data_IF_772052282110
#
_entry.id   IF_772052282110
#
_cell.length_a   1.000
_cell.length_b   1.000
_cell.length_c   1.000
_cell.angle_alpha   90.00
_cell.angle_beta   90.00
_cell.angle_gamma   90.00
#
_symmetry.space_group_name_H-M   'P 1'
#
loop_
_entity.id
_entity.type
_entity.pdbx_description
1 polymer ?
#
# COMPACT_ATOMS: atom_id res chain seq x y z
N UNK A 1 4.63 -14.27 -3.09
CA UNK A 1 5.15 -13.66 -2.46
C UNK A 1 4.73 -12.48 -1.95
N UNK A 2 5.18 -11.53 -1.19
CA UNK A 2 5.02 -10.59 -0.55
C UNK A 2 3.82 -10.50 -0.16
N UNK A 3 3.39 -11.60 1.26
CA UNK A 3 1.92 -11.62 1.54
C UNK A 3 1.61 -9.82 2.46
N UNK A 4 2.57 -9.44 2.73
CA UNK A 4 2.46 -8.04 3.60
C UNK A 4 2.42 -7.04 2.61
N UNK A 5 2.91 -7.08 1.30
CA UNK A 5 2.80 -6.11 0.44
C UNK A 5 4.26 -5.12 0.88
N UNK A 6 5.25 -5.32 0.72
CA UNK A 6 6.52 -5.22 1.29
C UNK A 6 6.52 -3.96 2.16
N UNK A 7 6.14 -4.61 3.53
CA UNK A 7 5.84 -4.48 4.91
C UNK A 7 4.65 -3.44 4.90
N UNK A 8 3.98 -3.23 4.02
CA UNK A 8 2.34 -1.87 4.08
C UNK A 8 1.73 -2.67 4.88
N UNK A 9 1.40 -3.77 4.52
CA UNK A 9 0.54 -4.76 5.80
C UNK A 9 0.64 -4.91 7.02
N UNK A 10 2.34 -4.61 7.46
CA UNK A 10 2.70 -4.89 8.94
C UNK A 10 2.43 -3.13 9.55
N UNK A 11 2.59 -2.22 8.67
CA UNK A 11 2.28 -1.16 9.12
C UNK A 11 0.85 -0.24 8.66
N UNK A 12 -0.25 -0.74 8.79
CA UNK A 12 -1.92 -0.32 8.32
C UNK A 12 -1.80 1.13 9.66
N UNK A 13 -3.05 1.70 9.41
CA UNK A 13 -3.59 2.79 9.87
C UNK A 13 -4.22 2.14 11.23
N UNK A 14 -4.01 3.14 12.36
CA UNK A 14 -4.43 2.78 13.58
C UNK A 14 -5.89 2.05 13.70
N UNK A 15 -6.93 2.29 12.61
CA UNK A 15 -8.01 2.00 12.57
C UNK A 15 -8.45 0.71 12.61
N UNK A 16 -7.45 0.06 11.12
CA UNK A 16 -7.38 -1.57 11.02
C UNK A 16 -6.91 -1.92 12.24
N UNK A 17 -5.82 -1.66 12.96
CA UNK A 17 -4.94 -2.36 13.74
C UNK A 17 -5.87 -2.66 14.44
N UNK A 18 -6.36 -1.44 15.42
CA UNK A 18 -7.12 -1.79 16.48
C UNK A 18 -8.49 -2.60 16.24
N UNK A 19 -9.19 -2.68 14.76
CA UNK A 19 -10.25 -3.99 14.07
C UNK A 19 -9.44 -4.87 14.13
N UNK A 20 -8.48 -5.54 14.08
CA UNK A 20 -7.47 -6.68 14.15
C UNK A 20 -7.52 -7.25 15.60
N UNK A 21 -6.89 -5.77 16.05
CA UNK A 21 -6.71 -6.43 17.93
C UNK A 21 -7.93 -7.03 18.91
N UNK A 22 -9.10 -5.98 18.39
CA UNK A 22 -10.61 -6.01 18.60
C UNK A 22 -10.81 -8.10 18.43
N UNK A 23 -10.53 -8.13 17.55
CA UNK A 23 -10.69 -9.02 16.78
C UNK A 23 -10.04 -10.22 17.72
N UNK A 24 -9.02 -9.81 17.42
CA UNK A 24 -8.02 -11.48 18.15
C UNK A 24 -6.72 -10.61 18.51
N UNK A 25 -6.62 -10.09 19.93
CA UNK A 25 -5.73 -9.69 20.61
C UNK A 25 -4.85 -10.14 20.66
N UNK A 26 -4.43 -11.34 20.40
CA UNK A 26 -3.27 -12.39 20.07
C UNK A 26 -2.44 -12.59 18.92
N UNK A 27 -3.17 -12.13 17.89
CA UNK A 27 -2.95 -11.71 16.82
C UNK A 27 -2.02 -10.91 16.62
N UNK A 28 -0.81 -10.87 15.55
CA UNK A 28 0.07 -9.66 15.76
C UNK A 28 -0.64 -9.11 14.06
N UNK A 29 -0.98 -7.52 13.50
CA UNK A 29 -1.19 -7.38 12.30
C UNK A 29 -0.27 -8.21 11.03
N UNK A 30 0.67 -8.35 10.87
CA UNK A 30 0.98 -9.01 9.83
C UNK A 30 0.73 -10.62 9.50
N UNK A 31 0.08 -10.89 10.99
CA UNK A 31 -0.20 -12.29 10.83
C UNK A 31 -1.43 -12.68 10.11
N UNK A 32 -2.36 -11.55 10.24
CA UNK A 32 -3.55 -11.33 9.43
C UNK A 32 -3.49 -11.47 7.39
N UNK A 33 -2.52 -10.72 7.16
CA UNK A 33 -2.21 -11.10 5.58
C UNK A 33 -1.66 -11.97 5.12
N UNK A 34 -0.43 -12.43 6.10
CA UNK A 34 0.53 -13.68 5.56
C UNK A 34 -0.90 -15.09 6.02
N UNK A 35 -2.03 -15.29 7.17
CA UNK A 35 -2.93 -16.14 7.24
C UNK A 35 -3.82 -16.33 6.02
N UNK A 36 -4.08 -14.85 5.60
CA UNK A 36 -5.26 -14.20 4.48
C UNK A 36 -4.91 -15.58 3.34
N UNK A 37 -3.44 -15.39 2.74
CA UNK A 37 -2.87 -15.94 1.41
C UNK A 37 -2.52 -17.38 1.81
N UNK A 38 -1.89 -17.69 2.88
CA UNK A 38 -1.97 -19.20 3.33
C UNK A 38 -3.04 -20.01 3.36
N UNK A 39 -4.56 -19.10 3.43
CA UNK A 39 -5.91 -19.81 3.42
C UNK A 39 -6.61 -20.11 2.25
N UNK A 40 -6.11 -19.80 1.19
CA UNK A 40 -6.24 -20.14 -0.02
C UNK A 40 -6.14 -21.70 -0.44
N UNK A 41 -6.67 -22.47 -0.86
CA UNK A 41 -6.79 -24.02 -1.18
C UNK A 41 -5.62 -24.26 -2.30
N UNK A 42 -5.93 -23.47 -3.16
CA UNK A 42 -4.72 -23.45 -4.14
C UNK A 42 -3.14 -22.54 -3.65
N UNK A 43 -3.04 -22.06 -2.39
CA UNK A 43 -1.77 -22.12 -1.60
C UNK A 43 -0.90 -23.08 -1.19
N UNK A 44 0.22 -23.14 -1.67
CA UNK A 44 1.31 -24.49 -1.26
C UNK A 44 1.60 -23.89 -0.63
N UNK A 45 2.58 -22.55 -0.30
CA UNK A 45 3.46 -22.15 0.30
C UNK A 45 3.77 -20.67 0.10
N UNK A 46 3.54 -20.19 1.37
CA UNK A 46 3.79 -18.73 1.25
C UNK A 46 5.39 -18.31 1.90
N UNK A 47 5.54 -17.14 0.57
CA UNK A 47 7.05 -16.67 0.57
C UNK A 47 6.94 -15.47 1.50
N UNK A 48 7.67 -14.68 2.65
CA UNK A 48 7.62 -13.75 3.68
C UNK A 48 9.09 -13.31 3.55
N UNK A 49 9.11 -12.59 3.54
CA UNK A 49 10.83 -11.53 3.50
C UNK A 49 10.60 -11.10 5.14
N UNK A 50 11.85 -11.92 6.20
CA UNK A 50 12.00 -11.57 6.90
C UNK A 50 13.59 -10.81 7.33
N UNK A 51 13.23 -9.40 7.72
CA UNK A 51 14.57 -8.80 8.20
C UNK A 51 15.18 -9.18 9.57
N UNK A 52 14.42 -9.52 10.38
CA UNK A 52 15.31 -9.51 12.23
C UNK A 52 14.30 -11.01 12.68
N UNK A 53 14.52 -11.24 13.82
CA UNK A 53 14.28 -12.36 14.18
C UNK A 53 13.33 -11.98 14.63
N UNK A 54 12.30 -11.34 15.64
CA UNK A 54 11.09 -11.05 15.83
C UNK A 54 10.41 -11.07 14.75
N UNK A 55 10.37 -11.16 13.79
CA UNK A 55 9.35 -10.99 12.02
C UNK A 55 9.59 -12.78 12.21
N UNK A 56 10.72 -13.59 12.36
CA UNK A 56 10.82 -14.68 12.02
C UNK A 56 9.71 -15.81 13.34
N UNK A 57 10.22 -15.62 14.96
CA UNK A 57 9.28 -15.36 15.37
C UNK A 57 7.93 -15.51 15.42
N UNK A 58 7.33 -13.85 15.02
CA UNK A 58 6.66 -13.97 14.77
C UNK A 58 5.69 -14.53 14.00
N UNK A 59 6.13 -14.75 12.54
CA UNK A 59 5.55 -15.27 11.64
C UNK A 59 5.77 -17.36 11.91
N UNK A 60 6.51 -17.47 12.44
CA UNK A 60 6.67 -19.07 12.75
C UNK A 60 5.69 -19.32 14.15
N UNK A 61 5.08 -18.52 14.86
CA UNK A 61 4.75 -18.83 16.08
C UNK A 61 2.94 -19.56 15.21
N UNK A 62 2.31 -18.66 13.95
CA UNK A 62 1.25 -19.22 13.82
C UNK A 62 0.98 -20.26 12.87
N UNK A 63 2.16 -20.00 12.13
CA UNK A 63 2.29 -20.95 10.91
C UNK A 63 2.52 -22.38 11.45
N UNK A 64 3.12 -22.66 12.44
CA UNK A 64 3.83 -24.38 13.09
C UNK A 64 2.46 -24.69 12.94
N UNK A 65 1.19 -24.07 13.51
CA UNK A 65 0.12 -24.58 13.79
C UNK A 65 -0.76 -24.29 12.79
N UNK A 66 -0.55 -23.99 11.55
CA UNK A 66 -1.84 -23.10 10.72
C UNK A 66 -3.26 -23.85 10.74
N UNK A 67 -3.82 -22.46 11.01
CA UNK A 67 -5.06 -22.78 10.71
C UNK A 67 -5.84 -21.97 10.08
N UNK A 68 -6.52 -22.21 9.03
CA UNK A 68 -7.04 -21.08 7.08
C UNK A 68 -7.86 -20.08 8.88
N UNK A 69 -8.44 -18.94 8.12
CA UNK A 69 -9.20 -17.67 8.60
C UNK A 69 -10.96 -18.35 8.56
N UNK A 70 -10.95 -18.40 9.77
CA UNK A 70 -12.34 -18.65 9.65
C UNK A 70 -13.25 -17.62 8.56
N UNK A 71 -14.91 -17.94 8.79
CA UNK A 71 -15.78 -16.92 8.21
C UNK A 71 -15.53 -15.72 8.96
N UNK A 72 -15.56 -15.46 10.41
CA UNK A 72 -15.42 -14.94 10.84
C UNK A 72 -14.22 -13.69 10.66
N UNK A 73 -13.06 -14.17 10.87
CA UNK A 73 -12.18 -13.68 10.65
C UNK A 73 -12.15 -12.98 8.98
N UNK A 74 -12.63 -13.70 7.82
CA UNK A 74 -12.47 -13.32 6.53
C UNK A 74 -13.71 -12.24 6.46
N UNK A 75 -14.59 -12.08 7.26
CA UNK A 75 -15.27 -11.04 7.44
C UNK A 75 -14.83 -9.44 8.36
N UNK A 76 -13.72 -10.05 8.87
CA UNK A 76 -12.81 -8.78 9.89
C UNK A 76 -12.03 -8.32 8.70
N UNK A 77 -11.40 -9.16 8.00
CA UNK A 77 -10.43 -8.71 6.80
C UNK A 77 -11.29 -7.86 5.37
N UNK A 78 -12.64 -8.10 5.49
CA UNK A 78 -13.21 -7.11 4.17
C UNK A 78 -13.53 -5.90 5.19
N UNK A 79 -13.68 -5.99 6.47
CA UNK A 79 -14.11 -4.72 7.19
C UNK A 79 -12.69 -3.81 7.14
N UNK A 80 -11.24 -4.62 7.06
CA UNK A 80 -10.16 -3.72 6.95
C UNK A 80 -9.69 -3.18 6.10
N UNK A 81 -10.25 -4.13 4.54
CA UNK A 81 -9.84 -3.75 3.04
C UNK A 81 -10.94 -2.25 3.34
N UNK A 82 -12.23 -2.52 3.63
CA UNK A 82 -12.99 -1.43 3.53
C UNK A 82 -12.25 -0.12 4.07
N UNK A 83 -12.01 0.22 5.42
CA UNK A 83 -11.09 0.65 6.21
C UNK A 83 -9.83 1.43 5.54
N UNK A 84 -9.17 0.39 4.94
CA UNK A 84 -7.99 0.54 4.10
C UNK A 84 -8.18 1.47 2.47
N UNK A 85 -9.61 1.03 1.87
CA UNK A 85 -9.92 1.71 0.54
C UNK A 85 -10.27 3.22 0.84
N UNK A 86 -10.67 3.37 2.14
CA UNK A 86 -11.41 4.92 2.63
C UNK A 86 -9.97 5.79 2.73
N UNK A 87 -8.83 5.46 3.04
CA UNK A 87 -7.35 6.03 3.74
C UNK A 87 -6.76 5.98 2.10
N UNK A 88 -7.23 5.66 0.84
CA UNK A 88 -6.42 5.48 -0.24
C UNK A 88 -7.25 6.49 -1.18
N UNK A 89 -6.56 7.77 -1.45
CA UNK A 89 -7.35 8.65 -2.21
C UNK A 89 -6.92 7.92 -3.73
N UNK A 90 -5.56 7.23 -4.00
CA UNK A 90 -5.14 6.84 -4.92
C UNK A 90 -4.78 5.36 -5.21
N UNK A 91 -5.74 4.50 -5.65
CA UNK A 91 -5.90 2.87 -5.30
C UNK A 91 -3.97 2.45 -5.85
N UNK A 92 -3.09 2.58 -6.60
CA UNK A 92 -2.18 2.46 -6.80
C UNK A 92 -1.55 1.09 -5.87
N UNK A 93 -0.86 -0.01 -6.74
CA UNK A 93 0.00 -0.92 -6.04
C UNK A 93 0.89 -0.59 -6.12
N UNK A 94 1.63 0.07 -6.44
CA UNK A 94 3.34 0.54 -6.44
C UNK A 94 3.66 -0.93 -7.64
N UNK A 95 3.22 -1.50 -8.65
CA UNK A 95 3.86 -2.61 -9.42
C UNK A 95 4.83 -2.13 -9.83
N UNK A 96 4.78 -0.63 -10.55
CA UNK A 96 6.16 0.15 -11.36
C UNK A 96 5.67 0.05 -12.58
N UNK A 97 4.71 -1.36 -13.65
CA UNK A 97 4.68 -1.04 -14.90
C UNK A 97 4.32 0.13 -15.56
N UNK A 98 3.99 1.08 -15.05
CA UNK A 98 3.52 2.42 -15.65
C UNK A 98 5.43 2.85 -15.87
N UNK A 99 5.57 2.74 -15.46
CA UNK A 99 7.25 3.76 -15.30
C UNK A 99 8.56 3.27 -16.40
N UNK A 100 8.12 2.41 -17.26
CA UNK A 100 9.08 1.30 -18.15
C UNK A 100 8.59 2.13 -19.35
N UNK A 101 7.33 2.41 -19.67
CA UNK A 101 6.88 2.94 -20.97
C UNK A 101 6.89 4.63 -20.64
N UNK A 102 7.42 5.30 -19.68
CA UNK A 102 6.78 6.65 -19.38
C UNK A 102 8.00 7.60 -20.46
N UNK A 103 7.70 7.77 -21.20
CA UNK A 103 8.82 8.91 -22.32
C UNK A 103 9.38 9.63 -21.07
N UNK A 104 8.73 10.48 -20.35
CA UNK A 104 9.56 11.41 -19.40
C UNK A 104 9.78 10.78 -18.60
N UNK A 105 10.06 9.36 -17.74
CA UNK A 105 10.46 8.46 -17.24
C UNK A 105 9.65 9.72 -15.36
N UNK A 106 8.53 9.58 -15.88
CA UNK A 106 8.00 10.17 -14.08
C UNK A 106 8.13 8.41 -13.26
N UNK A 107 8.53 8.72 -12.24
CA UNK A 107 8.59 7.82 -10.86
C UNK A 107 7.09 7.87 -10.62
N UNK A 108 5.97 7.65 -10.96
CA UNK A 108 4.63 7.33 -10.78
C UNK A 108 4.33 6.93 -9.66
N UNK A 109 4.49 5.83 -9.13
CA UNK A 109 3.85 4.99 -8.00
C UNK A 109 4.70 6.18 -6.72
N UNK A 110 5.68 6.61 -6.89
CA UNK A 110 6.20 7.29 -5.91
C UNK A 110 5.50 8.19 -5.24
N UNK A 111 5.29 9.44 -6.59
CA UNK A 111 4.54 10.77 -6.38
C UNK A 111 2.96 9.91 -6.08
N UNK A 112 2.59 9.17 -6.53
CA UNK A 112 1.06 8.43 -5.60
C UNK A 112 1.01 8.24 -4.32
N UNK A 113 2.39 7.45 -4.06
CA UNK A 113 2.35 7.28 -2.90
C UNK A 113 2.70 8.09 -1.14
N UNK A 114 3.20 9.22 -2.00
CA UNK A 114 3.62 10.88 -1.37
C UNK A 114 2.31 11.15 -1.45
N UNK A 115 1.72 11.74 -2.61
CA UNK A 115 0.18 12.42 -2.25
C UNK A 115 -0.84 11.86 -1.51
N UNK A 116 -1.06 10.10 -1.55
CA UNK A 116 -1.92 9.07 -0.24
C UNK A 116 -1.59 9.70 0.65
N UNK A 117 -0.15 9.97 1.61
CA UNK A 117 0.60 10.14 2.11
C UNK A 117 0.26 11.46 2.78
N UNK A 118 -0.02 12.74 1.88
CA UNK A 118 -0.52 14.26 2.18
C UNK A 118 -1.96 13.78 2.49
N UNK A 119 -2.56 13.21 1.58
CA UNK A 119 -3.91 13.30 2.08
C UNK A 119 -4.52 12.65 3.50
N UNK A 120 -3.70 11.43 3.75
CA UNK A 120 -4.31 10.50 5.46
C UNK A 120 -3.67 11.73 6.11
N UNK A 121 -2.49 12.44 6.49
CA UNK A 121 -2.21 13.44 6.85
C UNK A 121 -3.21 15.00 7.41
N UNK A 122 -3.65 15.31 6.12
CA UNK A 122 -5.15 16.25 5.98
C UNK A 122 -5.90 15.72 6.69
N UNK A 123 -6.28 14.50 6.22
CA UNK A 123 -7.45 13.96 7.39
C UNK A 123 -7.48 13.50 8.76
N UNK A 124 -6.68 13.40 9.33
CA UNK A 124 -5.90 12.92 10.72
C UNK A 124 -5.98 14.42 11.16
N UNK A 125 -5.98 15.89 10.77
CA UNK A 125 -5.80 17.17 11.20
C UNK A 125 -4.12 16.96 11.54
N UNK A 126 -3.00 16.06 10.74
CA UNK A 126 -1.63 15.98 11.29
C UNK A 126 -0.80 16.47 10.46
N UNK A 127 0.39 17.25 10.59
CA UNK A 127 1.37 17.93 9.97
C UNK A 127 1.60 17.36 8.85
N UNK A 128 1.62 17.87 7.43
CA UNK A 128 1.77 18.12 6.48
C UNK A 128 3.09 18.18 5.62
N UNK A 129 4.18 18.48 6.78
CA UNK A 129 5.24 18.54 6.43
C UNK A 129 6.72 17.56 5.99
N UNK A 130 5.95 16.36 6.12
CA UNK A 130 6.83 15.37 5.96
C UNK A 130 6.36 14.48 4.22
N UNK A 131 5.20 14.50 3.82
CA UNK A 131 5.24 14.60 2.36
C UNK A 131 5.44 16.14 1.95
N UNK A 132 5.40 16.78 2.05
CA UNK A 132 6.06 17.89 1.58
C UNK A 132 7.41 17.91 1.15
N UNK A 133 8.50 17.57 1.98
CA UNK A 133 9.67 17.10 1.90
C UNK A 133 10.24 16.52 0.95
N UNK A 134 9.25 15.23 1.24
CA UNK A 134 9.57 14.02 0.15
C UNK A 134 9.00 13.99 -1.12
N UNK A 135 8.27 15.33 -1.12
CA UNK A 135 7.77 15.70 -2.69
C UNK A 135 8.95 16.35 -3.41
N UNK A 136 9.21 17.54 -2.52
CA UNK A 136 10.86 18.60 -3.16
C UNK A 136 11.86 17.58 -3.58
N UNK A 137 12.11 16.88 -2.45
CA UNK A 137 13.53 15.73 -2.70
C UNK A 137 12.91 14.86 -4.17
N UNK A 138 12.04 14.50 -4.04
CA UNK A 138 11.46 13.25 -5.68
C UNK A 138 11.86 14.49 -6.74
N UNK A 139 10.89 15.50 -6.57
CA UNK A 139 11.51 16.81 -7.48
C UNK A 139 12.51 16.94 -7.69
N UNK A 140 13.51 17.34 -6.94
CA UNK A 140 14.80 17.40 -7.28
C UNK A 140 15.84 16.54 -8.00
N UNK A 141 15.33 15.34 -8.04
CA UNK A 141 16.19 14.29 -8.66
C UNK A 141 15.38 13.28 -9.77
N UNK A 142 14.10 13.41 -9.72
CA UNK A 142 13.58 12.80 -11.37
C UNK A 142 12.09 13.79 -11.34
N UNK A 143 11.93 13.72 -12.82
CA UNK A 143 10.86 14.42 -13.61
C UNK A 143 9.55 14.69 -12.49
N UNK A 144 9.09 15.62 -12.63
CA UNK A 144 7.76 15.83 -11.95
C UNK A 144 6.72 16.09 -12.54
N UNK A 145 5.26 15.58 -11.95
CA UNK A 145 4.05 15.01 -12.60
C UNK A 145 3.80 16.06 -13.64
N UNK A 146 3.82 17.52 -12.98
CA UNK A 146 3.25 18.57 -14.36
C UNK A 146 3.89 18.43 -15.55
N UNK A 147 5.25 17.70 -15.79
CA UNK A 147 5.72 17.56 -16.90
C UNK A 147 5.57 16.03 -17.71
N UNK A 148 4.22 15.80 -17.52
CA UNK A 148 3.11 14.71 -18.18
C UNK A 148 3.13 15.41 -19.30
N UNK A 149 3.00 14.22 -20.50
CA UNK A 149 2.81 14.77 -21.78
C UNK A 149 1.55 14.30 -22.44
N UNK A 150 0.51 13.48 -21.55
CA UNK A 150 -0.83 12.76 -21.61
C UNK A 150 -0.70 11.88 -22.92
N UNK A 151 0.41 10.97 -22.95
CA UNK A 151 0.39 10.10 -23.77
C UNK A 151 -0.49 8.76 -23.76
N UNK A 152 -0.73 8.73 -22.62
CA UNK A 152 -1.59 7.51 -21.63
C UNK A 152 -1.03 5.90 -21.64
N UNK A 153 0.23 6.50 -22.11
CA UNK A 153 1.15 4.83 -22.14
C UNK A 153 1.07 4.24 -20.52
N UNK A 154 1.60 5.14 -20.13
CA UNK A 154 1.02 4.89 -18.36
C UNK A 154 -0.33 4.27 -18.00
N UNK A 155 -1.70 4.04 -18.74
CA UNK A 155 -2.72 3.93 -18.07
C UNK A 155 -3.00 1.99 -18.96
N UNK A 156 -2.47 2.41 -19.98
CA UNK A 156 -2.70 0.79 -21.20
C UNK A 156 -2.04 0.15 -20.14
N UNK A 157 -1.20 -0.08 -19.44
CA UNK A 157 -0.35 -1.01 -18.82
C UNK A 157 -0.75 -1.40 -17.51
N UNK A 158 -1.47 -0.22 -16.87
CA UNK A 158 -2.19 -0.17 -15.26
C UNK A 158 -2.85 -1.71 -15.04
N UNK A 159 -2.37 -2.48 -14.36
CA UNK A 159 -3.63 -3.67 -13.49
C UNK A 159 -4.37 -2.88 -13.25
N UNK A 160 -4.47 -1.70 -12.45
CA UNK A 160 -5.43 -1.02 -11.56
C UNK A 160 -6.73 -0.29 -12.44
N UNK A 161 -6.17 -0.31 -14.13
CA UNK A 161 -7.45 0.70 -14.61
C UNK A 161 -6.81 1.71 -13.82
N UNK A 162 -5.98 3.20 -13.70
CA UNK A 162 -6.43 3.89 -13.29
C UNK A 162 -5.66 5.00 -14.23
N UNK A 163 -6.64 6.31 -13.88
CA UNK A 163 -6.53 7.58 -15.18
C UNK A 163 -5.34 8.41 -14.59
N UNK A 164 -3.95 7.97 -15.20
CA UNK A 164 -3.19 8.13 -14.07
C UNK A 164 -2.58 9.55 -14.57
N UNK A 165 -2.80 9.84 -15.91
CA UNK A 165 -2.68 11.13 -16.55
C UNK A 165 -3.15 12.24 -15.44
N UNK A 166 -4.38 12.12 -15.74
CA UNK A 166 -5.52 13.11 -14.54
C UNK A 166 -5.27 13.28 -13.08
N UNK A 167 -4.75 11.99 -12.96
CA UNK A 167 -3.90 11.99 -10.89
C UNK A 167 -2.57 12.53 -10.90
N UNK A 168 -1.57 12.62 -11.83
CA UNK A 168 -1.08 13.19 -12.58
C UNK A 168 -0.89 14.42 -12.28
N UNK A 169 -1.79 15.12 -12.58
CA UNK A 169 -2.44 16.74 -12.31
C UNK A 169 -2.76 17.18 -11.07
N UNK A 170 -3.34 16.42 -10.52
CA UNK A 170 -3.99 16.52 -8.74
C UNK A 170 -2.98 16.39 -8.36
N UNK A 171 -2.14 15.61 -8.52
CA UNK A 171 -0.61 15.50 -7.27
C UNK A 171 -0.07 16.87 -7.60
N UNK A 172 0.36 17.28 -9.13
CA UNK A 172 1.03 18.36 -9.47
C UNK A 172 0.63 19.09 -8.92
N UNK A 173 -0.76 19.65 -8.59
CA UNK A 173 -1.55 20.88 -8.21
C UNK A 173 -1.13 20.43 -6.17
N UNK A 174 -1.77 19.76 -6.22
CA UNK A 174 -1.62 19.28 -4.23
C UNK A 174 -0.46 19.42 -3.52
N UNK A 175 0.42 18.64 -4.24
CA UNK A 175 1.82 18.54 -3.72
C UNK A 175 3.14 19.78 -3.92
N UNK A 176 2.83 20.88 -4.40
CA UNK A 176 3.25 21.42 -5.25
C UNK A 176 3.45 23.26 -4.47
N UNK A 177 1.99 23.11 -3.89
CA UNK A 177 1.97 24.48 -2.57
C UNK A 177 2.64 23.92 -1.38
#
# INVERSE_FOLDING_TARGET
MEPVRGGSLANVPDSVSELFHKANPEASVPSWAIRFAASHDNVKMVLSGMGNMAQMEDNTSYMQHFKPLSDQENKVIQQALDLLRDTQEIPCTACGYCTGGCPRKIPIPQYFSIYNMLKLREKEGASTWMPKVLYSRLAAQATTPDKCVKCRQCEHICPQHLNITELLEIVAKSCAE
#
